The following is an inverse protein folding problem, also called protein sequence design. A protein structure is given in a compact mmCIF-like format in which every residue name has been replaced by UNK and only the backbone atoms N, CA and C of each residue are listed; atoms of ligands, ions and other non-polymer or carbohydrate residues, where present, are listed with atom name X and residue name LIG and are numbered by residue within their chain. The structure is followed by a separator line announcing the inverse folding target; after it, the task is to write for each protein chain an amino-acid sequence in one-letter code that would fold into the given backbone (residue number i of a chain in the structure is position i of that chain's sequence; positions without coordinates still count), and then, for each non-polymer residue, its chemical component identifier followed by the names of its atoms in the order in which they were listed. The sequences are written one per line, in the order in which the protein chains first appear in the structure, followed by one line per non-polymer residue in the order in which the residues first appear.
data_IF_078043800888
#
_entry.id   IF_078043800888
#
_cell.length_a   1.000
_cell.length_b   1.000
_cell.length_c   1.000
_cell.angle_alpha   90.00
_cell.angle_beta   90.00
_cell.angle_gamma   90.00
#
_symmetry.space_group_name_H-M   'P 1'
#
loop_
_entity.id
_entity.type
_entity.pdbx_description
1 polymer ?
#
# COMPACT_ATOMS: atom_id res chain seq x y z
N UNK A 1 5.03 -8.55 31.24
CA UNK A 1 6.46 -8.30 30.97
C UNK A 1 5.95 -8.01 28.96
N UNK A 2 4.97 -6.94 29.02
CA UNK A 2 4.39 -7.35 27.51
C UNK A 2 4.23 -5.65 27.06
N UNK A 3 3.94 -5.12 26.77
CA UNK A 3 3.93 -3.68 27.04
C UNK A 3 4.80 -3.33 25.41
N UNK A 4 5.97 -3.67 26.49
CA UNK A 4 7.26 -3.39 24.60
C UNK A 4 7.56 -4.37 23.98
N UNK A 5 6.23 -5.87 24.23
CA UNK A 5 6.74 -6.67 22.87
C UNK A 5 5.28 -6.21 22.08
N UNK A 6 4.07 -5.75 22.90
CA UNK A 6 2.87 -5.05 21.69
C UNK A 6 3.06 -3.65 20.94
N UNK A 7 4.04 -3.15 21.37
CA UNK A 7 4.53 -1.83 20.93
C UNK A 7 5.67 -2.29 19.70
N UNK A 8 6.37 -3.15 19.74
CA UNK A 8 7.28 -3.45 18.55
C UNK A 8 6.80 -4.34 17.55
N UNK A 9 6.12 -5.23 18.31
CA UNK A 9 4.76 -6.00 17.14
C UNK A 9 3.74 -4.95 16.53
N UNK A 10 3.08 -4.41 16.96
CA UNK A 10 2.51 -3.17 16.15
C UNK A 10 3.45 -2.49 15.06
N UNK A 11 4.61 -1.95 15.63
CA UNK A 11 5.77 -1.57 14.38
C UNK A 11 5.76 -2.02 13.29
N UNK A 12 6.24 -3.24 13.94
CA UNK A 12 6.88 -4.69 13.10
C UNK A 12 5.68 -4.94 11.76
N UNK A 13 4.40 -5.36 13.10
CA UNK A 13 3.46 -5.23 11.68
C UNK A 13 2.58 -4.27 10.25
N UNK A 14 3.09 -3.19 10.92
CA UNK A 14 2.96 -2.07 10.29
C UNK A 14 4.23 -1.87 9.17
N UNK A 15 5.38 -2.27 9.38
CA UNK A 15 6.72 -2.13 9.09
C UNK A 15 6.36 -3.36 7.44
N UNK A 16 6.09 -4.18 7.86
CA UNK A 16 5.69 -5.84 7.08
C UNK A 16 4.14 -5.62 6.08
N UNK A 17 3.02 -4.93 6.61
CA UNK A 17 2.29 -4.74 5.83
C UNK A 17 2.53 -3.39 5.10
N UNK A 18 3.86 -2.76 5.18
CA UNK A 18 3.90 -1.57 4.01
C UNK A 18 4.60 -2.22 2.69
N UNK A 19 4.79 -3.33 3.03
CA UNK A 19 5.56 -3.79 1.78
C UNK A 19 4.76 -5.17 0.93
N UNK A 20 3.60 -5.27 1.65
CA UNK A 20 2.48 -5.74 0.92
C UNK A 20 1.77 -5.17 -0.34
N UNK A 21 1.48 -5.56 -1.22
CA UNK A 21 1.67 -4.58 -2.25
C UNK A 21 -0.25 -4.24 -2.50
N UNK A 22 0.00 -2.88 -2.42
CA UNK A 22 -1.64 -2.50 -2.52
C UNK A 22 -1.70 -1.24 -3.49
N UNK A 23 -2.93 -1.26 -3.86
CA UNK A 23 -3.72 0.04 -5.26
C UNK A 23 -2.39 1.05 -4.61
N UNK A 24 -2.78 1.81 -3.57
CA UNK A 24 -2.56 3.19 -3.33
C UNK A 24 -1.08 3.15 -3.16
N UNK A 25 0.13 2.16 -2.71
CA UNK A 25 1.33 2.01 -2.37
C UNK A 25 2.06 1.78 -3.72
N UNK A 26 1.72 1.13 -5.10
CA UNK A 26 2.25 0.97 -5.75
C UNK A 26 2.03 2.37 -6.69
N UNK A 27 0.54 2.91 -7.17
CA UNK A 27 0.45 4.40 -7.14
C UNK A 27 1.75 5.53 -6.75
N UNK A 28 2.10 5.11 -5.62
CA UNK A 28 3.47 6.03 -4.58
C UNK A 28 4.25 5.82 -5.21
N UNK A 29 4.38 4.30 -6.08
CA UNK A 29 6.33 3.91 -6.57
C UNK A 29 6.03 4.18 -7.64
N UNK A 30 4.84 4.46 -8.72
CA UNK A 30 4.68 4.66 -10.02
C UNK A 30 5.07 5.99 -9.95
N UNK A 31 4.67 6.34 -9.38
CA UNK A 31 5.04 8.44 -9.19
C UNK A 31 5.81 8.67 -8.99
N UNK A 32 7.22 8.00 -8.57
CA UNK A 32 8.31 8.50 -8.13
C UNK A 32 9.28 8.01 -9.02
N UNK A 33 9.00 6.57 -9.60
CA UNK A 33 9.58 6.16 -10.89
C UNK A 33 9.47 7.19 -12.23
N UNK A 34 8.32 7.72 -12.25
CA UNK A 34 8.09 8.32 -13.41
C UNK A 34 8.32 9.88 -13.73
N UNK A 35 8.33 10.64 -12.40
CA UNK A 35 8.64 11.76 -12.48
C UNK A 35 9.73 12.34 -12.47
N UNK A 36 10.55 10.98 -12.04
CA UNK A 36 12.06 11.53 -11.28
C UNK A 36 12.36 11.77 -10.23
N UNK A 37 11.52 11.29 -9.12
CA UNK A 37 11.20 11.85 -7.93
C UNK A 37 12.34 12.07 -7.30
N UNK A 38 12.82 13.58 -6.54
CA UNK A 38 13.41 13.79 -5.37
C UNK A 38 12.62 13.21 -3.81
N UNK A 39 14.28 13.01 -3.30
CA UNK A 39 13.85 12.05 -2.31
C UNK A 39 13.16 12.72 -1.27
N UNK A 40 12.98 14.08 -1.26
CA UNK A 40 11.83 15.21 -0.76
C UNK A 40 10.52 14.70 -1.66
N UNK A 41 10.11 14.29 -2.74
CA UNK A 41 9.17 13.73 -3.36
C UNK A 41 8.75 12.52 -2.65
N UNK A 42 9.56 11.44 -2.01
CA UNK A 42 9.23 10.42 -1.12
C UNK A 42 8.75 10.66 0.15
N UNK A 43 9.48 11.60 0.59
CA UNK A 43 9.35 11.84 1.91
C UNK A 43 7.83 12.31 2.20
N UNK A 44 7.24 13.74 1.20
CA UNK A 44 6.00 14.20 1.54
C UNK A 44 4.71 13.10 1.23
N UNK A 45 5.05 12.34 -0.36
CA UNK A 45 4.17 11.17 -0.29
C UNK A 45 3.92 9.92 0.27
N UNK A 46 5.04 9.61 0.84
CA UNK A 46 5.01 8.78 2.05
C UNK A 46 4.42 9.00 3.50
N UNK A 47 4.49 10.56 3.59
CA UNK A 47 3.63 11.15 5.20
C UNK A 47 2.41 11.52 4.90
N UNK A 48 2.12 11.78 3.59
CA UNK A 48 0.96 11.75 3.39
C UNK A 48 -0.21 11.04 3.51
N UNK A 49 0.59 10.21 2.47
CA UNK A 49 -0.36 8.79 2.93
C UNK A 49 -0.32 7.72 3.84
N UNK A 50 0.61 7.99 4.59
CA UNK A 50 0.28 7.44 5.84
C UNK A 50 -0.41 8.24 6.69
N UNK A 51 -0.02 9.49 6.88
CA UNK A 51 -1.11 10.65 7.43
C UNK A 51 -2.95 10.14 7.13
N UNK A 52 -3.01 10.30 6.05
CA UNK A 52 -4.85 10.00 5.23
C UNK A 52 -5.19 8.55 5.86
N UNK A 53 -4.39 7.44 6.04
CA UNK A 53 -4.49 6.16 6.07
C UNK A 53 -4.90 5.93 7.86
N UNK A 54 -3.98 6.37 8.29
CA UNK A 54 -4.15 6.51 9.92
C UNK A 54 -5.36 7.09 10.25
N UNK A 55 -5.58 8.52 9.46
CA UNK A 55 -6.67 9.13 9.91
C UNK A 55 -8.02 8.44 9.61
N UNK A 56 -8.06 7.98 8.59
CA UNK A 56 -9.08 6.84 7.95
C UNK A 56 -9.60 5.72 9.21
N UNK A 57 -8.88 5.36 9.53
CA UNK A 57 -8.56 4.68 11.04
C UNK A 57 -9.03 4.72 12.07
N UNK A 58 -8.70 5.73 12.36
CA UNK A 58 -8.97 6.51 13.55
C UNK A 58 -10.45 6.95 13.56
N UNK A 59 -11.03 7.42 12.86
CA UNK A 59 -12.38 7.92 12.25
C UNK A 59 -13.08 7.06 12.14
N UNK A 60 -12.57 5.65 11.72
CA UNK A 60 -13.77 4.50 11.80
C UNK A 60 -13.80 3.51 13.46
N UNK A 61 -12.50 3.85 14.02
CA UNK A 61 -12.34 3.25 15.43
C UNK A 61 -13.24 3.80 16.22
N UNK A 62 -13.11 5.64 16.35
CA UNK A 62 -14.12 6.61 17.15
C UNK A 62 -15.22 6.09 16.88
N UNK A 63 -16.00 6.14 15.73
CA UNK A 63 -17.05 5.53 15.30
C UNK A 63 -17.82 4.13 15.65
N UNK A 64 -16.79 3.07 15.64
CA UNK A 64 -17.10 1.89 15.83
C UNK A 64 -16.59 2.10 17.68
N UNK A 65 -16.34 2.69 18.53
CA UNK A 65 -16.41 2.69 20.18
C UNK A 65 -17.48 3.64 20.18
N UNK A 66 -18.09 4.15 19.78
CA UNK A 66 -19.11 4.96 20.52
C UNK A 66 -20.94 4.36 19.62
N UNK A 67 -20.91 3.75 18.71
CA UNK A 67 -22.09 2.44 17.76
C UNK A 67 -22.14 1.58 19.21
N UNK A 68 -23.23 1.40 19.42
CA UNK A 68 -23.27 0.02 20.45
C UNK A 68 -22.93 -1.31 20.47
N UNK A 69 -22.07 -1.65 19.59
CA UNK A 69 -21.61 -3.41 19.11
C UNK A 69 -22.56 -3.80 17.45
N UNK A 70 -23.27 -2.86 16.33
CA UNK A 70 -23.70 -3.10 15.72
C UNK A 70 -23.10 -3.57 14.17
N UNK A 71 -21.72 -3.74 14.24
CA UNK A 71 -20.96 -3.45 12.91
C UNK A 71 -20.51 -5.23 13.05
N UNK A 72 -21.00 -6.49 12.65
CA UNK A 72 -20.23 -7.35 12.28
C UNK A 72 -18.96 -6.81 11.19
N UNK A 73 -17.36 -7.01 12.10
CA UNK A 73 -16.72 -6.68 11.14
C UNK A 73 -16.08 -7.43 10.70
N UNK A 74 -16.03 -8.66 10.84
CA UNK A 74 -15.37 -9.49 9.82
C UNK A 74 -15.48 -9.66 8.84
N UNK A 75 -16.77 -9.26 8.18
CA UNK A 75 -17.21 -9.77 7.05
C UNK A 75 -16.63 -8.90 6.20
N UNK A 76 -16.87 -7.69 6.62
CA UNK A 76 -15.59 -6.31 5.87
C UNK A 76 -14.62 -6.57 5.69
N UNK A 77 -13.77 -7.19 6.57
CA UNK A 77 -12.23 -7.39 6.21
C UNK A 77 -12.28 -8.67 5.10
N UNK A 78 -12.60 -9.90 5.16
CA UNK A 78 -12.62 -10.26 4.03
C UNK A 78 -13.47 -10.11 2.55
N UNK A 79 -14.10 -9.28 2.82
CA UNK A 79 -14.84 -8.73 1.30
C UNK A 79 -13.39 -7.66 1.03
N UNK A 80 -12.90 -6.81 1.55
CA UNK A 80 -11.64 -6.48 0.90
C UNK A 80 -10.32 -6.54 0.57
N UNK A 81 -10.41 -7.74 1.52
CA UNK A 81 -8.96 -8.66 0.42
C UNK A 81 -9.26 -9.54 -0.37
N UNK A 82 -10.51 -10.25 -0.62
CA UNK A 82 -10.91 -10.72 -2.13
C UNK A 82 -10.90 -9.85 -2.88
N UNK A 83 -11.48 -8.87 -2.73
CA UNK A 83 -11.43 -7.35 -3.87
C UNK A 83 -10.12 -6.83 -4.38
N UNK A 84 -9.22 -7.07 -3.57
CA UNK A 84 -7.73 -6.66 -3.54
C UNK A 84 -6.72 -7.90 -4.24
N UNK A 85 -7.44 -9.26 -3.97
CA UNK A 85 -6.58 -10.23 -4.76
C UNK A 85 -6.95 -10.30 -6.21
N UNK A 86 -8.66 -10.16 -6.47
CA UNK A 86 -9.19 -10.40 -7.93
C UNK A 86 -8.68 -8.97 -8.32
N UNK A 87 -8.32 -8.10 -8.33
CA UNK A 87 -8.37 -6.63 -8.84
C UNK A 87 -6.49 -6.92 -9.07
N UNK A 88 -5.72 -7.46 -8.26
CA UNK A 88 -4.59 -7.22 -8.53
C UNK A 88 -3.96 -8.68 -9.95
N UNK A 89 -4.79 -9.97 -9.91
CA UNK A 89 -5.20 -10.14 -10.63
C UNK A 89 -5.26 -10.17 -12.04
N UNK A 90 -6.31 -9.42 -12.63
CA UNK A 90 -6.76 -8.70 -12.98
C UNK A 90 -5.65 -7.84 -13.84
N UNK A 91 -5.13 -6.84 -13.10
CA UNK A 91 -3.66 -5.97 -13.42
C UNK A 91 -3.01 -7.39 -13.61
N UNK A 92 -2.18 -7.96 -13.06
CA UNK A 92 -1.33 -9.03 -13.59
C UNK A 92 -1.63 -9.78 -14.77
N UNK A 93 -2.58 -10.34 -15.32
CA UNK A 93 -3.45 -10.66 -16.33
C UNK A 93 -3.12 -9.86 -17.41
N UNK A 94 -3.89 -8.78 -17.48
CA UNK A 94 -3.69 -7.79 -18.51
C UNK A 94 -2.36 -7.33 -18.41
N UNK A 95 -1.25 -7.48 -17.65
CA UNK A 95 0.05 -6.64 -18.20
C UNK A 95 0.41 -8.06 -18.99
N UNK A 96 0.47 -8.97 -18.41
CA UNK A 96 0.72 -10.47 -19.47
C UNK A 96 0.61 -10.32 -20.86
N UNK A 97 -0.85 -9.94 -20.65
CA UNK A 97 -1.66 -9.74 -22.56
C UNK A 97 -0.90 -8.88 -23.08
N UNK A 98 -1.06 -7.69 -22.54
CA UNK A 98 0.18 -6.61 -22.97
C UNK A 98 1.17 -6.78 -23.62
N UNK A 99 2.22 -7.52 -22.94
CA UNK A 99 3.58 -7.79 -23.25
C UNK A 99 2.99 -8.83 -24.34
N UNK A 100 2.53 -9.94 -24.62
CA UNK A 100 2.33 -10.88 -25.38
C UNK A 100 1.70 -10.29 -26.77
N UNK A 101 0.63 -9.52 -26.61
CA UNK A 101 0.06 -8.70 -27.72
C UNK A 101 1.25 -8.04 -28.76
N UNK A 102 2.18 -7.42 -28.46
CA UNK A 102 2.83 -6.37 -28.96
C UNK A 102 2.20 -5.47 -28.75
N UNK A 103 1.36 -4.86 -29.21
CA UNK A 103 0.44 -3.52 -28.59
C UNK A 103 2.00 -2.95 -27.67
N UNK A 104 2.32 -1.83 -28.27
CA UNK A 104 2.75 -0.75 -27.52
C UNK A 104 1.31 -0.52 -26.81
N UNK A 105 1.47 -0.86 -25.54
CA UNK A 105 0.67 0.16 -24.47
C UNK A 105 0.53 1.53 -24.93
N UNK A 106 -0.62 1.80 -25.60
CA UNK A 106 -0.57 3.06 -26.03
C UNK A 106 -1.10 3.62 -24.01
N UNK A 107 0.66 4.25 -23.82
CA UNK A 107 0.34 5.23 -22.76
C UNK A 107 -0.77 5.79 -23.01
N UNK A 108 -2.19 5.39 -22.28
CA UNK A 108 -3.38 6.16 -21.81
C UNK A 108 -2.60 7.13 -20.67
N UNK A 109 -1.97 8.31 -21.37
CA UNK A 109 -1.72 9.38 -20.46
C UNK A 109 -3.00 10.06 -20.01
N UNK A 110 -2.94 9.03 -19.07
CA UNK A 110 -4.35 10.14 -18.97
C UNK A 110 -3.45 11.26 -18.14
N UNK A 111 -4.11 12.16 -19.04
CA UNK A 111 -3.39 13.86 -18.84
C UNK A 111 -4.21 14.40 -17.55
N UNK A 112 -3.45 13.42 -16.32
CA UNK A 112 -3.39 14.28 -14.93
C UNK A 112 -2.51 15.41 -15.22
N UNK A 113 -2.87 16.64 -15.87
CA UNK A 113 -2.15 17.96 -15.91
C UNK A 113 -1.23 17.27 -14.94
N UNK A 114 0.17 17.71 -15.44
CA UNK A 114 1.37 18.27 -14.70
C UNK A 114 1.16 19.13 -13.43
N UNK A 115 0.72 18.55 -12.56
CA UNK A 115 1.08 19.32 -11.32
C UNK A 115 2.47 19.19 -10.53
N UNK A 116 3.13 19.90 -11.32
CA UNK A 116 4.75 19.77 -10.60
C UNK A 116 5.25 20.50 -9.43
N UNK A 117 3.96 20.09 -8.62
CA UNK A 117 3.94 20.80 -7.45
C UNK A 117 3.43 19.70 -6.18
N UNK A 118 3.64 20.50 -5.27
CA UNK A 118 3.40 19.99 -3.92
C UNK A 118 1.96 19.16 -3.49
N UNK A 119 0.53 19.95 -4.32
CA UNK A 119 -0.10 19.79 -4.47
C UNK A 119 -0.81 18.14 -4.73
N UNK A 120 -0.29 17.79 -6.02
CA UNK A 120 -0.23 16.82 -7.23
C UNK A 120 0.36 16.11 -5.92
N UNK A 121 1.68 16.09 -5.23
CA UNK A 121 2.15 14.65 -4.34
C UNK A 121 0.91 14.68 -3.84
N UNK A 122 0.13 15.54 -2.66
CA UNK A 122 -0.48 15.49 -1.91
C UNK A 122 -2.22 14.92 -2.21
N UNK A 123 -2.07 15.25 -3.10
CA UNK A 123 -3.68 14.76 -4.13
C UNK A 123 -2.87 13.20 -4.27
N UNK A 124 -2.08 12.73 -4.55
CA UNK A 124 -1.67 10.93 -4.59
C UNK A 124 -1.50 10.47 -3.64
N UNK A 125 -1.14 10.97 -2.60
CA UNK A 125 -1.06 10.22 -1.15
C UNK A 125 -2.25 10.38 -0.62
N UNK A 126 -3.24 11.33 -0.49
CA UNK A 126 -4.64 11.35 -0.33
C UNK A 126 -5.59 9.81 -0.70
N UNK A 127 -5.33 10.10 -2.19
CA UNK A 127 -5.81 8.75 -3.04
C UNK A 127 -5.40 7.46 -2.67
N UNK A 128 -4.21 7.66 -2.06
CA UNK A 128 -3.53 6.08 -1.67
C UNK A 128 -3.73 5.74 -0.63
N UNK A 129 -3.65 7.11 0.43
CA UNK A 129 -3.97 6.69 2.25
C UNK A 129 -5.57 6.56 2.18
N UNK A 130 -6.30 7.13 1.74
CA UNK A 130 -7.81 7.04 2.26
C UNK A 130 -8.31 5.80 2.29
N UNK A 131 -8.38 4.76 1.92
CA UNK A 131 -8.71 3.37 2.03
C UNK A 131 -7.85 2.84 3.26
N UNK A 132 -8.71 2.47 4.25
CA UNK A 132 -7.96 1.82 5.74
C UNK A 132 -7.72 0.77 5.76
N UNK A 133 -6.93 0.34 6.39
CA UNK A 133 -6.06 -1.19 6.42
C UNK A 133 -6.82 -2.21 7.25
N UNK A 134 -7.54 -2.95 6.63
CA UNK A 134 -8.31 -4.34 7.54
C UNK A 134 -7.51 -4.89 8.47
N UNK A 135 -6.34 -4.71 8.36
CA UNK A 135 -5.41 -5.24 10.06
C UNK A 135 -5.45 -4.26 10.98
N UNK A 136 -4.96 -3.46 10.58
CA UNK A 136 -4.86 -2.15 11.59
C UNK A 136 -6.76 -2.06 12.24
N UNK A 137 -7.45 -2.03 11.87
CA UNK A 137 -8.67 -2.54 12.20
C UNK A 137 -9.27 -3.51 13.19
N UNK A 138 -9.26 -4.42 12.84
CA UNK A 138 -8.87 -5.56 13.85
C UNK A 138 -8.70 -5.57 15.18
N UNK A 139 -7.16 -5.28 14.79
CA UNK A 139 -6.49 -4.51 16.20
C UNK A 139 -6.90 -3.62 16.90
N UNK A 140 -7.82 -2.86 16.46
CA UNK A 140 -8.41 -1.78 17.24
C UNK A 140 -9.70 -2.16 17.35
N UNK A 141 -10.67 -2.84 16.55
CA UNK A 141 -11.77 -3.70 16.59
C UNK A 141 -11.50 -4.57 18.37
N UNK A 142 -10.27 -5.61 18.64
CA UNK A 142 -10.02 -6.47 19.83
C UNK A 142 -9.97 -5.78 20.56
N UNK A 143 -9.34 -4.57 20.80
CA UNK A 143 -8.77 -4.03 21.98
C UNK A 143 -9.93 -2.91 22.57
N UNK A 144 -11.11 -2.49 21.62
CA UNK A 144 -12.47 -1.63 21.62
C UNK A 144 -13.37 -2.97 22.59
N UNK A 145 -13.59 -4.17 22.10
CA UNK A 145 -14.15 -5.49 22.17
C UNK A 145 -13.31 -6.08 23.74
N UNK A 146 -12.14 -5.92 23.68
CA UNK A 146 -11.34 -5.82 25.49
C UNK A 146 -11.52 -5.17 26.22
N UNK A 147 -12.59 -4.29 26.30
CA UNK A 147 -12.52 -2.51 27.11
C UNK A 147 -11.61 -1.81 26.78
N UNK A 148 -10.81 -1.68 26.51
CA UNK A 148 -9.57 -0.77 26.53
C UNK A 148 -9.00 -0.44 25.28
N UNK A 149 -10.28 0.65 24.53
CA UNK A 149 -10.05 1.10 23.44
C UNK A 149 -8.76 2.13 23.30
N UNK A 150 -8.08 2.57 24.34
CA UNK A 150 -7.16 3.54 24.20
C UNK A 150 -5.78 2.70 23.88
N UNK A 151 -5.78 1.56 24.02
CA UNK A 151 -4.74 0.49 23.86
C UNK A 151 -4.91 0.40 21.99
N UNK A 152 -5.54 -0.18 21.70
CA UNK A 152 -5.67 -0.12 20.32
C UNK A 152 -5.42 1.34 19.37
N UNK A 153 -5.73 2.40 20.09
CA UNK A 153 -5.46 3.55 19.26
C UNK A 153 -4.20 3.90 19.33
N UNK A 154 -3.06 3.54 20.46
CA UNK A 154 -1.80 3.64 20.47
C UNK A 154 -1.10 2.52 19.43
N UNK A 155 -1.44 1.54 19.33
CA UNK A 155 -1.24 0.28 18.85
C UNK A 155 -1.28 0.95 17.06
N UNK A 156 -2.51 1.77 17.09
CA UNK A 156 -3.03 2.02 15.71
C UNK A 156 -1.68 3.36 14.88
N UNK A 157 -1.53 3.98 16.04
CA UNK A 157 -0.08 4.89 15.64
C UNK A 157 1.15 4.08 15.49
N UNK A 158 1.39 3.33 16.46
CA UNK A 158 2.94 2.72 16.24
C UNK A 158 2.89 2.03 14.94
N UNK A 159 1.70 1.28 14.47
CA UNK A 159 1.54 0.40 13.37
C UNK A 159 1.87 1.32 12.51
N UNK A 160 1.52 2.69 12.25
CA UNK A 160 1.58 3.80 11.01
C UNK A 160 2.94 4.56 11.49
N UNK A 161 3.25 4.71 12.15
CA UNK A 161 4.89 4.82 11.97
C UNK A 161 5.69 3.99 11.62
N UNK A 162 5.47 2.75 11.73
CA UNK A 162 5.93 1.40 11.17
C UNK A 162 5.92 1.81 9.62
N UNK A 163 4.61 1.70 9.10
CA UNK A 163 4.24 1.47 7.54
C UNK A 163 4.93 3.22 7.28
N UNK A 164 4.54 4.02 7.54
CA UNK A 164 5.71 5.31 7.05
C UNK A 164 6.71 5.39 6.70
N UNK A 165 7.37 4.59 8.01
CA UNK A 165 8.88 4.54 7.93
C UNK A 165 9.78 3.70 6.25
N UNK A 166 8.86 2.64 6.59
CA UNK A 166 8.72 1.71 5.21
C UNK A 166 8.76 2.41 4.38
N UNK A 167 7.20 2.67 3.55
CA UNK A 167 7.20 3.67 2.39
C UNK A 167 8.27 4.59 2.12
N UNK A 168 8.45 5.74 3.35
CA UNK A 168 9.57 6.03 2.53
C UNK A 168 10.84 5.78 2.33
N UNK A 169 11.65 4.67 3.32
CA UNK A 169 12.33 4.13 2.78
C UNK A 169 12.61 3.49 1.25
N UNK A 170 11.82 2.84 1.19
CA UNK A 170 11.73 1.64 -0.09
C UNK A 170 11.12 3.26 -1.43
N UNK A 171 10.32 4.07 -1.53
CA UNK A 171 10.47 5.55 -1.94
C UNK A 171 11.84 5.57 -2.37
N UNK A 172 12.95 6.55 -1.24
CA UNK A 172 14.41 6.40 -1.18
C UNK A 172 14.96 5.64 -1.94
N UNK A 173 15.28 4.39 -1.93
CA UNK A 173 15.73 3.20 -2.38
C UNK A 173 15.21 2.87 -3.51
N UNK A 174 14.30 3.32 -4.13
CA UNK A 174 13.72 3.09 -5.41
C UNK A 174 14.34 4.09 -6.28
N UNK A 175 14.13 5.46 -5.89
CA UNK A 175 14.75 6.35 -6.37
C UNK A 175 16.65 6.58 -6.60
N UNK A 176 17.29 5.91 -5.43
CA UNK A 176 18.43 5.67 -5.95
C UNK A 176 18.98 4.37 -6.43
N UNK A 177 18.46 3.52 -6.49
CA UNK A 177 17.95 2.74 -7.35
C UNK A 177 17.96 2.57 -8.65
N UNK A 178 16.89 3.20 -9.30
CA UNK A 178 16.47 3.84 -10.62
C UNK A 178 18.07 4.90 -10.92
N UNK A 179 18.52 5.09 -10.29
CA UNK A 179 19.69 6.20 -10.75
C UNK A 179 21.02 4.84 -11.48
N UNK A 180 21.19 4.61 -9.81
CA UNK A 180 21.82 3.34 -10.36
C UNK A 180 21.76 2.17 -11.69
N UNK A 181 20.83 1.72 -12.05
CA UNK A 181 20.31 0.83 -12.93
C UNK A 181 20.04 1.63 -14.21
N UNK A 182 20.27 2.73 -14.23
CA UNK A 182 20.25 3.75 -15.40
C UNK A 182 21.56 2.83 -16.40
N UNK A 183 22.71 2.48 -15.82
CA UNK A 183 23.49 2.34 -16.65
C UNK A 183 23.68 1.07 -16.71
N UNK A 184 22.95 -0.17 -15.85
CA UNK A 184 22.93 -1.63 -16.66
C UNK A 184 21.34 -1.65 -16.82
N UNK A 185 20.29 -1.11 -17.28
CA UNK A 185 19.20 -1.49 -18.16
C UNK A 185 19.52 -0.95 -19.91
N UNK A 186 20.58 -0.49 -19.84
CA UNK A 186 20.74 -0.02 -21.62
C UNK A 186 21.20 -1.97 -22.05
N UNK A 187 21.83 -2.95 -21.30
CA UNK A 187 22.45 -4.17 -21.97
C UNK A 187 21.56 -5.06 -22.18
N UNK A 188 20.03 -4.77 -20.93
CA UNK A 188 18.82 -5.70 -20.74
C UNK A 188 17.65 -5.33 -22.07
N UNK A 189 17.39 -6.81 -22.94
CA UNK A 189 16.33 -6.18 -23.77
C UNK A 189 14.82 -5.99 -22.71
N UNK A 190 14.41 -4.88 -23.21
CA UNK A 190 13.57 -4.44 -22.14
C UNK A 190 11.41 -5.07 -22.46
N UNK A 191 11.98 -6.09 -23.42
CA UNK A 191 10.80 -7.08 -22.99
C UNK A 191 11.26 -8.33 -22.06
N UNK A 192 12.09 -8.88 -21.79
CA UNK A 192 12.61 -9.89 -20.80
C UNK A 192 12.41 -9.18 -19.31
N UNK A 193 12.63 -8.31 -19.17
CA UNK A 193 12.38 -7.50 -17.89
C UNK A 193 10.57 -7.03 -17.54
N UNK A 194 10.30 -6.65 -18.54
CA UNK A 194 8.23 -6.12 -18.20
C UNK A 194 7.94 -8.22 -18.27
N UNK A 195 8.33 -9.18 -18.91
CA UNK A 195 7.86 -10.51 -18.64
C UNK A 195 8.02 -11.05 -17.52
N UNK A 196 8.95 -11.00 -17.02
CA UNK A 196 9.71 -11.02 -15.79
C UNK A 196 8.70 -10.48 -14.50
N UNK A 197 8.84 -9.21 -14.58
CA UNK A 197 7.60 -8.01 -13.65
C UNK A 197 6.12 -8.78 -13.48
N UNK A 198 5.80 -8.95 -14.60
CA UNK A 198 4.19 -9.08 -14.71
C UNK A 198 3.86 -10.57 -14.38
N UNK A 199 5.08 -11.46 -14.80
CA UNK A 199 4.86 -12.97 -14.13
C UNK A 199 4.99 -12.93 -12.83
N UNK A 200 5.77 -12.31 -11.76
CA UNK A 200 5.85 -12.19 -10.44
C UNK A 200 4.86 -11.64 -9.93
N UNK A 201 4.33 -10.18 -10.39
CA UNK A 201 2.97 -9.36 -9.54
C UNK A 201 1.91 -10.66 -10.06
N UNK A 202 1.78 -11.49 -10.84
CA UNK A 202 0.45 -12.35 -11.09
C UNK A 202 1.09 -13.52 -10.15
N UNK A 203 1.65 -14.18 -9.89
CA UNK A 203 2.17 -15.29 -9.14
C UNK A 203 1.73 -14.40 -7.80
N UNK A 204 2.19 -13.30 -7.43
CA UNK A 204 2.03 -12.96 -5.96
C UNK A 204 0.34 -12.32 -5.77
N UNK A 205 0.03 -12.17 -6.84
CA UNK A 205 -1.72 -12.11 -6.89
C UNK A 205 -2.51 -13.34 -6.48
N UNK A 206 -1.84 -14.72 -7.23
CA UNK A 206 -2.92 -15.59 -7.14
C UNK A 206 -2.09 -16.13 -5.59
N UNK A 207 -1.34 -15.94 -5.12
CA UNK A 207 -0.65 -16.46 -3.69
C UNK A 207 -2.00 -15.50 -2.69
N UNK A 208 -2.13 -14.27 -3.03
CA UNK A 208 -3.14 -13.73 -2.17
C UNK A 208 -4.11 -14.11 -2.03
N UNK A 209 -4.73 -14.44 -3.29
CA UNK A 209 -6.49 -15.25 -3.63
C UNK A 209 -5.72 -16.38 -2.86
N UNK A 210 -5.60 -17.47 -2.54
CA UNK A 210 -5.10 -19.15 -2.20
C UNK A 210 -5.56 -18.62 -0.91
N UNK A 211 -4.15 -18.07 -0.11
CA UNK A 211 -4.62 -17.29 1.53
C UNK A 211 -5.66 -17.56 1.79
N UNK A 212 -6.19 -16.38 1.38
CA UNK A 212 -7.58 -15.83 1.84
C UNK A 212 -8.67 -16.98 1.42
N UNK A 213 -8.54 -17.81 0.41
CA UNK A 213 -9.27 -18.50 -0.11
C UNK A 213 -9.64 -19.87 1.00
N UNK A 214 -8.09 -20.34 1.08
CA UNK A 214 -7.92 -22.02 1.91
C UNK A 214 -7.38 -21.53 3.53
N UNK A 215 -6.80 -20.72 4.17
CA UNK A 215 -6.73 -20.17 5.25
C UNK A 215 -7.62 -19.14 5.84
#
# INVERSE_FOLDING_TARGET
MDSLLYISSAFLLGAFHALEPGHGKMLLMTYLISSKGRIIDAIILGTVATLTHTFSILILGILTSISSGIFMHETAERVMEIMAGILVIIVGIWMLISVLRGNHIHNEEHHHKRQKGVIGLITIGVSGGIVPCPAALAVLSATIAGGRPADGFLLVIIFSLGLGAVLIGMGILFIKASNLFKYYIEGISSRKARITSAVLITVFGLFLLLKNIII
#
